data_IF_585110432061
#
_entry.id   IF_585110432061
#
_cell.length_a   1.000
_cell.length_b   1.000
_cell.length_c   1.000
_cell.angle_alpha   90.00
_cell.angle_beta   90.00
_cell.angle_gamma   90.00
#
_symmetry.space_group_name_H-M   'P 1'
#
loop_
_entity.id
_entity.type
_entity.pdbx_description
1 polymer ?
#
# COMPACT_ATOMS: atom_id res chain seq x y z
N UNK A 1 12.77 34.80 23.65
CA UNK A 1 11.82 34.33 23.29
C UNK A 1 12.37 32.52 23.34
N UNK A 2 11.19 32.06 23.37
CA UNK A 2 11.12 30.75 23.21
C UNK A 2 11.92 29.97 22.47
N UNK A 3 13.27 28.86 22.71
CA UNK A 3 13.66 28.63 21.38
C UNK A 3 13.06 27.68 20.80
N UNK A 4 13.10 27.82 19.17
CA UNK A 4 12.75 26.97 18.43
C UNK A 4 13.34 25.56 18.54
N UNK A 5 12.40 24.53 18.82
CA UNK A 5 12.83 23.46 19.17
C UNK A 5 13.63 22.65 17.61
N UNK A 6 15.03 22.06 18.11
CA UNK A 6 15.81 21.47 16.64
C UNK A 6 14.83 20.80 15.94
N UNK A 7 14.83 20.65 14.87
CA UNK A 7 14.27 19.85 13.73
C UNK A 7 13.83 18.25 14.14
N UNK A 8 15.03 17.92 14.58
CA UNK A 8 15.36 16.38 15.34
C UNK A 8 13.92 15.95 16.59
N UNK A 9 14.28 17.21 17.46
CA UNK A 9 13.75 17.21 18.66
C UNK A 9 12.10 17.26 17.80
N UNK A 10 11.34 17.98 16.73
CA UNK A 10 10.03 17.93 16.52
C UNK A 10 9.62 16.83 15.60
N UNK A 11 10.87 16.33 15.04
CA UNK A 11 10.56 15.04 14.24
C UNK A 11 10.22 14.08 15.28
N UNK A 12 11.10 13.96 16.26
CA UNK A 12 10.72 12.70 17.32
C UNK A 12 9.53 12.89 18.06
N UNK A 13 9.40 14.53 18.51
CA UNK A 13 7.69 14.82 18.76
C UNK A 13 6.77 13.92 18.29
N UNK A 14 6.76 14.71 16.82
CA UNK A 14 5.85 14.34 15.64
C UNK A 14 5.49 12.97 15.80
N UNK A 15 6.39 12.11 15.76
CA UNK A 15 6.58 10.71 15.72
C UNK A 15 5.59 10.23 17.41
N UNK A 16 6.61 10.90 18.48
CA UNK A 16 5.51 10.20 19.90
C UNK A 16 4.16 10.71 19.47
N UNK A 17 3.48 11.38 19.28
CA UNK A 17 2.32 11.94 19.24
C UNK A 17 1.35 11.36 18.24
N UNK A 18 2.14 11.06 17.11
CA UNK A 18 1.34 9.95 15.74
C UNK A 18 1.61 8.56 16.65
N UNK A 19 2.46 7.71 17.43
CA UNK A 19 2.37 6.59 18.07
C UNK A 19 1.18 6.68 19.00
N UNK A 20 1.18 7.65 20.24
CA UNK A 20 -0.07 7.99 20.82
C UNK A 20 -1.68 7.84 20.27
N UNK A 21 -1.33 8.59 19.19
CA UNK A 21 -3.11 8.85 18.36
C UNK A 21 -3.23 7.14 17.74
N UNK A 22 -2.26 6.96 17.11
CA UNK A 22 -2.96 5.70 16.84
C UNK A 22 -2.95 4.69 17.95
N UNK A 23 -2.45 4.64 18.97
CA UNK A 23 -2.34 3.51 20.53
C UNK A 23 -4.00 3.74 20.72
N UNK A 24 -4.13 5.36 20.68
CA UNK A 24 -5.32 5.71 21.40
C UNK A 24 -6.86 5.15 20.67
N UNK A 25 -6.22 5.27 19.53
CA UNK A 25 -7.51 4.76 18.48
C UNK A 25 -7.91 3.30 18.69
N UNK A 26 -6.38 2.20 18.80
CA UNK A 26 -6.62 0.90 19.03
C UNK A 26 -7.61 0.30 20.15
N UNK A 27 -7.28 1.33 21.32
CA UNK A 27 -7.73 0.88 22.69
C UNK A 27 -9.03 1.89 22.91
N UNK A 28 -9.31 2.28 22.13
CA UNK A 28 -10.83 2.66 21.82
C UNK A 28 -11.57 2.07 21.08
N UNK A 29 -11.38 1.62 19.90
CA UNK A 29 -11.70 0.17 18.98
C UNK A 29 -11.61 -1.07 19.76
N UNK A 30 -10.49 -1.40 20.37
CA UNK A 30 -11.02 -2.51 21.40
C UNK A 30 -11.60 -2.36 22.00
N UNK A 31 -12.70 -1.73 23.12
CA UNK A 31 -14.14 -1.52 23.92
C UNK A 31 -15.14 -1.24 22.87
N UNK A 32 -15.13 -1.53 21.59
CA UNK A 32 -16.11 -1.66 20.89
C UNK A 32 -16.71 -3.12 19.96
N UNK A 33 -17.57 -3.65 20.41
CA UNK A 33 -17.95 -4.90 19.70
C UNK A 33 -18.01 -5.06 18.45
N UNK A 34 -18.45 -3.57 17.22
CA UNK A 34 -18.67 -3.51 15.90
C UNK A 34 -17.31 -2.96 15.29
N UNK A 35 -16.67 -2.77 15.72
CA UNK A 35 -15.66 -2.43 14.93
C UNK A 35 -14.29 -3.54 14.55
N UNK A 36 -14.24 -3.70 13.23
CA UNK A 36 -13.03 -4.59 12.52
C UNK A 36 -11.80 -4.46 13.74
N UNK A 37 -11.38 -4.62 14.80
CA UNK A 37 -9.82 -4.59 15.34
C UNK A 37 -8.77 -5.27 14.56
N UNK A 38 -8.73 -5.55 13.43
CA UNK A 38 -7.96 -6.34 12.91
C UNK A 38 -7.16 -5.39 12.11
N UNK A 39 -8.50 -5.26 11.00
CA UNK A 39 -8.82 -3.80 9.88
C UNK A 39 -7.97 -2.37 10.18
N UNK A 40 -8.70 -2.39 11.53
CA UNK A 40 -8.18 -0.80 12.40
C UNK A 40 -6.80 -1.14 12.65
N UNK A 41 -6.33 -2.09 13.45
CA UNK A 41 -4.89 -2.23 13.51
C UNK A 41 -3.87 -2.57 12.73
N UNK A 42 -4.31 -3.12 11.23
CA UNK A 42 -3.48 -3.43 9.93
C UNK A 42 -3.55 -1.38 9.70
N UNK A 43 -4.33 -0.56 9.46
CA UNK A 43 -4.51 0.47 8.79
C UNK A 43 -3.87 1.90 9.72
N UNK A 44 -3.84 1.66 10.97
CA UNK A 44 -3.61 2.72 11.97
C UNK A 44 -1.54 1.93 11.93
N UNK A 45 -0.97 1.34 11.72
CA UNK A 45 -0.06 0.28 11.52
C UNK A 45 1.15 1.52 10.03
N UNK A 46 -0.14 1.33 8.92
CA UNK A 46 0.09 1.97 7.49
C UNK A 46 0.14 3.07 7.99
N UNK A 47 -0.62 3.99 8.54
CA UNK A 47 -0.37 5.44 9.18
C UNK A 47 0.70 5.72 9.91
N UNK A 48 1.68 4.87 10.90
CA UNK A 48 2.56 5.48 11.81
C UNK A 48 3.87 5.05 10.57
N UNK A 49 3.59 4.23 9.72
CA UNK A 49 4.78 4.02 8.53
C UNK A 49 5.01 5.23 8.47
N UNK A 50 3.93 5.99 7.59
CA UNK A 50 3.84 7.04 6.60
C UNK A 50 4.04 8.37 7.43
N UNK A 51 3.87 8.32 8.89
CA UNK A 51 3.98 9.52 9.47
C UNK A 51 5.52 8.86 9.57
N UNK A 52 6.22 8.63 9.80
CA UNK A 52 7.28 7.82 10.60
C UNK A 52 8.84 8.74 9.24
N UNK A 53 8.27 7.75 8.15
CA UNK A 53 8.57 8.35 6.78
C UNK A 53 8.84 10.00 6.64
N UNK A 54 7.71 10.74 6.68
CA UNK A 54 7.80 11.98 6.38
C UNK A 54 8.28 12.66 7.40
N UNK A 55 8.53 12.73 8.70
CA UNK A 55 8.77 13.02 9.98
C UNK A 55 10.47 13.01 9.75
N UNK A 56 11.02 11.83 9.19
CA UNK A 56 12.26 10.89 9.09
C UNK A 56 12.83 11.34 7.84
N UNK A 57 12.23 11.44 6.86
CA UNK A 57 12.87 11.72 5.48
C UNK A 57 13.41 13.15 5.46
N UNK A 58 12.97 14.52 5.46
CA UNK A 58 13.72 15.58 6.01
C UNK A 58 15.13 15.57 6.07
N UNK A 59 15.33 14.75 7.15
CA UNK A 59 16.71 14.24 7.92
C UNK A 59 17.81 13.99 6.97
N UNK A 60 17.53 12.95 6.07
CA UNK A 60 18.59 12.36 5.16
C UNK A 60 19.27 13.62 5.04
N UNK A 61 18.72 14.68 3.95
CA UNK A 61 20.03 15.48 4.09
C UNK A 61 20.58 16.55 4.42
N UNK A 62 20.09 16.34 6.33
CA UNK A 62 20.76 17.38 7.05
C UNK A 62 21.69 16.93 7.37
N UNK A 63 22.87 18.08 7.16
CA UNK A 63 23.92 17.83 7.10
C UNK A 63 24.87 18.27 8.49
N UNK A 64 24.00 18.60 9.22
CA UNK A 64 24.10 18.94 10.86
C UNK A 64 24.00 17.22 11.76
N UNK A 65 23.74 16.53 10.97
CA UNK A 65 23.81 15.05 11.50
C UNK A 65 25.19 14.73 10.95
N UNK A 66 25.62 13.63 11.78
CA UNK A 66 26.61 12.53 11.62
C UNK A 66 25.84 11.94 11.05
N UNK A 67 27.28 11.19 10.25
CA UNK A 67 26.93 10.20 8.50
C UNK A 67 26.36 9.46 8.92
N UNK A 68 26.59 8.67 10.24
CA UNK A 68 26.06 7.37 10.54
C UNK A 68 24.59 7.77 10.86
N UNK A 69 24.08 8.73 11.32
CA UNK A 69 22.62 8.94 12.16
C UNK A 69 21.83 9.34 10.15
N UNK A 70 22.71 10.37 9.59
CA UNK A 70 21.81 10.09 8.57
C UNK A 70 21.67 8.97 7.54
N UNK A 71 22.81 7.89 7.29
CA UNK A 71 22.64 6.60 7.25
C UNK A 71 21.57 5.31 7.93
N UNK A 72 21.26 5.79 8.89
CA UNK A 72 20.31 5.21 9.96
C UNK A 72 18.62 5.77 9.45
N UNK A 73 18.69 7.28 9.28
CA UNK A 73 17.12 7.94 8.74
C UNK A 73 17.54 7.04 7.28
N UNK A 74 18.16 7.23 6.29
CA UNK A 74 18.17 6.32 5.37
C UNK A 74 17.75 5.04 4.68
N UNK A 75 18.34 3.92 5.65
CA UNK A 75 17.55 2.87 6.12
C UNK A 75 16.19 3.08 6.43
N UNK A 76 15.95 3.90 7.31
CA UNK A 76 14.18 3.80 7.54
C UNK A 76 13.39 4.20 6.55
N UNK A 77 13.78 4.81 5.63
CA UNK A 77 12.95 5.41 4.99
C UNK A 77 12.87 4.31 3.97
N UNK A 78 13.82 3.87 3.25
CA UNK A 78 14.09 3.05 2.25
C UNK A 78 13.73 2.33 2.65
N UNK A 79 13.21 1.42 4.01
CA UNK A 79 12.60 0.15 4.35
C UNK A 79 11.08 0.49 4.23
N UNK A 80 10.51 1.70 5.06
CA UNK A 80 9.63 2.35 4.91
C UNK A 80 8.74 2.18 3.08
N UNK A 81 9.94 2.72 2.24
CA UNK A 81 9.61 2.79 1.03
C UNK A 81 9.19 1.20 0.33
N UNK A 82 10.07 0.40 0.77
CA UNK A 82 10.31 -0.86 0.45
C UNK A 82 8.82 -1.84 0.91
N UNK A 83 8.72 -1.04 1.85
CA UNK A 83 7.21 -1.80 2.56
C UNK A 83 5.82 -1.25 1.74
N UNK A 84 5.84 -0.01 1.42
CA UNK A 84 5.34 0.93 1.13
C UNK A 84 4.67 -0.28 -0.64
N UNK A 85 5.91 -0.15 -1.24
CA UNK A 85 6.14 -0.69 -2.74
C UNK A 85 5.31 -2.70 -2.27
N UNK A 86 5.83 -2.91 -1.47
CA UNK A 86 5.29 -4.24 -0.75
C UNK A 86 4.04 -4.33 -0.68
N UNK A 87 3.03 -3.48 -0.14
CA UNK A 87 2.12 -3.22 0.53
C UNK A 87 0.79 -2.59 -0.45
N UNK A 88 1.03 -2.29 -1.37
CA UNK A 88 -0.02 -2.33 -2.58
C UNK A 88 -1.25 -3.02 -2.59
N UNK A 89 -2.26 -2.69 -1.89
CA UNK A 89 -3.33 -3.49 -2.27
C UNK A 89 -4.14 -3.11 -3.32
N UNK A 90 -4.60 -4.38 -3.67
CA UNK A 90 -5.38 -4.18 -4.99
C UNK A 90 -6.66 -3.44 -4.59
N UNK A 91 -7.82 -3.87 -3.48
CA UNK A 91 -8.78 -3.37 -3.09
C UNK A 91 -8.89 -1.73 -2.67
N UNK A 92 -7.43 -0.69 -3.12
CA UNK A 92 -7.52 0.62 -2.87
C UNK A 92 -7.36 0.90 -4.23
N UNK A 93 -6.97 -0.01 -5.16
CA UNK A 93 -6.79 0.84 -6.73
C UNK A 93 -7.94 -0.29 -7.98
N UNK A 94 -8.98 -0.85 -7.28
CA UNK A 94 -9.56 -1.95 -8.41
C UNK A 94 -10.61 -0.75 -9.05
N UNK A 95 -11.02 0.12 -8.06
CA UNK A 95 -12.14 0.98 -8.96
C UNK A 95 -11.01 1.38 -9.81
N UNK A 96 -10.13 2.34 -9.93
CA UNK A 96 -9.20 3.08 -10.74
C UNK A 96 -9.05 2.38 -11.80
N UNK A 97 -8.29 0.66 -11.95
CA UNK A 97 -8.14 -0.35 -12.29
C UNK A 97 -9.68 -0.80 -13.46
N UNK A 98 -10.75 -0.70 -12.77
CA UNK A 98 -11.61 -1.13 -13.51
C UNK A 98 -11.86 0.19 -14.17
N UNK A 99 -11.91 1.45 -14.14
CA UNK A 99 -12.11 2.49 -14.86
C UNK A 99 -12.47 2.26 -16.25
N UNK A 100 -13.85 2.43 -16.80
CA UNK A 100 -14.36 2.39 -18.00
C UNK A 100 -14.18 1.05 -18.57
N UNK A 101 -14.19 -0.56 -17.78
CA UNK A 101 -14.66 -1.45 -18.30
C UNK A 101 -15.71 -1.53 -18.17
N UNK A 102 -16.39 -2.76 -18.78
CA UNK A 102 -18.09 -3.37 -18.74
C UNK A 102 -17.67 -4.83 -19.00
N UNK A 103 -18.29 -5.69 -17.96
CA UNK A 103 -18.59 -6.89 -18.25
C UNK A 103 -19.10 -7.52 -19.46
N UNK A 104 -18.24 -8.02 -20.08
CA UNK A 104 -18.73 -9.05 -21.63
C UNK A 104 -19.50 -9.55 -21.80
N UNK A 105 -20.76 -10.62 -20.25
CA UNK A 105 -20.90 -11.40 -20.41
C UNK A 105 -22.32 -10.61 -19.60
N UNK A 106 -22.80 -9.17 -19.46
CA UNK A 106 -23.91 -9.31 -18.52
C UNK A 106 -24.03 -7.64 -18.79
N UNK A 107 -22.84 -7.28 -19.14
CA UNK A 107 -23.13 -5.63 -19.44
C UNK A 107 -22.23 -4.57 -17.91
N UNK A 108 -22.60 -4.96 -16.86
CA UNK A 108 -22.37 -4.58 -15.61
C UNK A 108 -20.59 -3.66 -15.62
N UNK A 109 -20.62 -2.87 -14.90
CA UNK A 109 -19.71 -1.93 -14.75
C UNK A 109 -18.94 -2.00 -13.70
N UNK A 110 -19.25 -2.91 -12.46
CA UNK A 110 -18.56 -3.29 -11.17
C UNK A 110 -18.04 -5.08 -11.20
N UNK A 111 -16.87 -4.31 -11.01
CA UNK A 111 -15.99 -5.31 -10.63
C UNK A 111 -15.41 -5.65 -9.45
N UNK A 112 -15.64 -6.72 -8.81
CA UNK A 112 -15.55 -7.30 -7.29
C UNK A 112 -13.88 -7.88 -6.62
N UNK A 113 -13.50 -8.09 -8.19
CA UNK A 113 -11.65 -7.81 -7.47
C UNK A 113 -11.10 -8.33 -9.32
N UNK A 114 -10.10 -8.80 -9.19
CA UNK A 114 -9.16 -8.95 -10.16
C UNK A 114 -8.28 -10.23 -9.76
N UNK A 115 -8.26 -11.00 -11.04
CA UNK A 115 -7.47 -12.07 -10.80
C UNK A 115 -6.05 -12.10 -11.83
N UNK A 116 -4.99 -12.53 -11.65
CA UNK A 116 -3.55 -12.51 -12.04
C UNK A 116 -3.29 -14.55 -12.12
N UNK A 117 -3.06 -14.71 -13.57
CA UNK A 117 -2.33 -15.62 -13.84
C UNK A 117 -0.96 -15.69 -14.84
N UNK A 118 -0.43 -16.64 -14.61
CA UNK A 118 0.69 -16.91 -15.62
C UNK A 118 1.88 -16.25 -15.36
N UNK A 119 2.14 -16.28 -13.76
CA UNK A 119 3.59 -15.61 -13.18
C UNK A 119 4.26 -16.63 -12.93
N UNK A 120 5.30 -17.10 -14.15
CA UNK A 120 6.36 -18.29 -14.34
C UNK A 120 7.57 -17.41 -13.76
N UNK A 121 7.99 -17.78 -12.99
CA UNK A 121 9.60 -17.56 -12.54
C UNK A 121 10.42 -16.97 -13.60
N UNK A 122 10.32 -16.02 -13.84
CA UNK A 122 11.31 -15.26 -15.11
C UNK A 122 10.90 -14.99 -16.80
N UNK A 123 9.16 -15.28 -16.52
CA UNK A 123 8.80 -14.72 -18.01
C UNK A 123 7.70 -13.62 -17.11
N UNK A 124 8.05 -12.43 -17.41
CA UNK A 124 6.84 -11.23 -17.13
C UNK A 124 5.86 -10.70 -17.81
N UNK A 125 5.06 -12.05 -18.16
CA UNK A 125 3.53 -12.10 -18.54
C UNK A 125 2.37 -12.40 -17.98
N UNK A 126 1.97 -11.51 -16.77
CA UNK A 126 0.96 -11.50 -16.12
C UNK A 126 -0.42 -11.21 -17.19
N UNK A 127 -1.07 -12.20 -17.06
CA UNK A 127 -2.84 -11.98 -17.38
C UNK A 127 -3.62 -11.39 -16.10
N UNK A 128 -3.68 -10.17 -16.35
CA UNK A 128 -4.55 -9.57 -15.61
C UNK A 128 -6.53 -9.53 -15.98
N UNK A 129 -7.30 -9.88 -15.66
CA UNK A 129 -8.68 -10.14 -15.43
C UNK A 129 -9.76 -9.31 -14.67
N UNK A 130 -10.65 -8.71 -14.58
CA UNK A 130 -10.95 -8.21 -13.64
C UNK A 130 -12.40 -9.60 -13.56
N UNK A 131 -12.83 -9.71 -12.42
CA UNK A 131 -13.81 -10.46 -11.90
C UNK A 131 -15.11 -9.28 -11.79
N UNK A 132 -16.68 -9.89 -12.48
CA UNK A 132 -17.14 -9.30 -12.48
C UNK A 132 -18.49 -9.78 -11.64
N UNK A 133 -18.67 -8.25 -10.60
CA UNK A 133 -19.34 -8.76 -9.35
C UNK A 133 -20.79 -9.59 -9.80
N UNK A 134 -21.33 -8.97 -10.67
CA UNK A 134 -22.36 -10.04 -11.16
C UNK A 134 -22.88 -11.29 -11.22
N UNK A 135 -22.06 -11.65 -12.17
CA UNK A 135 -21.86 -13.02 -12.77
C UNK A 135 -20.80 -13.52 -12.45
N UNK A 136 -19.74 -12.96 -11.98
CA UNK A 136 -18.73 -14.07 -11.74
C UNK A 136 -17.74 -13.91 -13.62
N UNK A 137 -17.97 -13.67 -14.24
CA UNK A 137 -17.18 -13.54 -15.47
C UNK A 137 -15.84 -12.64 -15.65
N UNK A 138 -15.10 -13.10 -15.94
CA UNK A 138 -13.59 -12.81 -16.12
C UNK A 138 -13.72 -12.24 -17.32
N UNK A 139 -12.80 -10.95 -17.32
CA UNK A 139 -12.44 -10.41 -18.85
C UNK A 139 -11.01 -9.08 -18.81
N UNK A 140 -10.44 -8.93 -19.59
CA UNK A 140 -9.15 -7.85 -19.45
C UNK A 140 -9.93 -6.59 -19.22
N UNK A 141 -8.88 -5.86 -18.10
CA UNK A 141 -9.55 -4.34 -18.03
C UNK A 141 -9.07 -3.94 -19.27
N UNK A 142 -9.80 -2.23 -19.46
CA UNK A 142 -9.27 -1.61 -20.32
C UNK A 142 -8.43 -1.34 -20.91
N UNK A 143 -7.44 -0.63 -21.79
CA UNK A 143 -6.13 -0.68 -21.99
C UNK A 143 -5.43 0.47 -21.00
N UNK A 144 -5.94 1.33 -20.40
CA UNK A 144 -6.34 2.40 -19.60
C UNK A 144 -6.10 1.98 -18.03
N UNK A 145 -6.58 0.85 -17.84
CA UNK A 145 -6.79 -0.07 -16.33
C UNK A 145 -5.79 -1.05 -16.42
N UNK A 146 -5.27 -1.63 -17.41
CA UNK A 146 -4.04 -2.25 -17.91
C UNK A 146 -2.51 -1.74 -17.53
N UNK A 147 -2.78 0.11 -18.23
CA UNK A 147 -1.90 1.10 -17.91
C UNK A 147 -1.31 0.77 -16.22
N UNK A 148 -2.45 1.67 -15.85
CA UNK A 148 -2.81 1.47 -14.06
C UNK A 148 -2.03 0.40 -13.80
N UNK A 149 -2.42 -0.90 -13.59
CA UNK A 149 -2.18 -1.76 -13.15
C UNK A 149 -0.71 -1.91 -12.78
N UNK A 150 0.23 -1.79 -14.53
CA UNK A 150 2.05 -1.70 -14.55
C UNK A 150 2.24 -1.04 -13.45
N UNK A 151 1.97 0.53 -13.24
CA UNK A 151 2.07 1.70 -12.85
C UNK A 151 2.13 1.22 -11.83
N UNK A 152 1.15 0.65 -10.81
CA UNK A 152 1.30 0.32 -9.24
C UNK A 152 1.87 -1.16 -8.67
N UNK A 153 1.55 -2.07 -9.75
CA UNK A 153 1.85 -3.49 -9.58
C UNK A 153 3.29 -3.81 -10.28
N UNK A 154 3.18 -3.51 -11.50
CA UNK A 154 4.29 -3.90 -11.69
C UNK A 154 6.07 -4.12 -11.66
N UNK A 155 6.41 -3.36 -10.64
CA UNK A 155 7.27 -3.55 -10.06
C UNK A 155 7.76 -4.95 -9.11
N UNK A 156 6.72 -5.32 -8.62
CA UNK A 156 6.52 -6.25 -7.64
C UNK A 156 6.46 -7.64 -8.14
N UNK A 157 5.99 -7.77 -9.64
CA UNK A 157 5.82 -8.96 -10.46
C UNK A 157 7.30 -9.28 -10.70
N UNK A 158 8.29 -8.33 -10.62
CA UNK A 158 9.89 -8.75 -11.02
C UNK A 158 10.20 -9.48 -9.89
N UNK A 159 9.96 -9.41 -8.24
CA UNK A 159 10.33 -9.59 -7.29
C UNK A 159 9.96 -10.75 -6.49
N UNK A 160 9.51 -11.37 -7.00
CA UNK A 160 8.56 -12.69 -6.29
C UNK A 160 7.73 -12.27 -5.62
N UNK A 161 7.00 -11.50 -6.56
CA UNK A 161 5.45 -11.18 -6.22
C UNK A 161 4.63 -12.41 -5.12
N UNK A 162 3.96 -12.15 -4.48
CA UNK A 162 2.32 -12.90 -3.86
C UNK A 162 1.32 -12.36 -4.15
N UNK A 163 0.16 -12.42 -5.54
CA UNK A 163 -0.75 -11.88 -5.86
C UNK A 163 -1.44 -11.52 -5.05
N UNK A 164 -1.71 -13.00 -4.00
CA UNK A 164 -3.10 -12.96 -2.82
C UNK A 164 -2.71 -12.02 -1.63
N UNK A 165 -1.11 -11.85 -1.19
CA UNK A 165 -1.03 -11.06 -0.63
C UNK A 165 -1.50 -9.30 -0.78
N UNK A 166 -1.61 -9.47 -1.78
CA UNK A 166 -1.90 -8.21 -2.21
C UNK A 166 -3.23 -7.84 -3.05
N UNK A 167 -4.17 -8.70 -2.67
CA UNK A 167 -5.73 -9.07 -2.85
C UNK A 167 -5.88 -9.79 -4.02
N UNK A 168 -4.81 -9.78 -4.76
CA UNK A 168 -5.93 -10.89 -6.03
C UNK A 168 -6.19 -12.29 -6.24
N UNK A 169 -6.89 -12.22 -6.80
CA UNK A 169 -6.82 -13.82 -7.02
C UNK A 169 -5.82 -14.43 -7.57
N UNK A 170 -5.15 -15.28 -7.66
CA UNK A 170 -4.28 -16.24 -7.97
C UNK A 170 -4.49 -17.27 -8.62
N UNK A 171 -4.63 -17.19 -9.98
CA UNK A 171 -4.72 -18.72 -10.76
C UNK A 171 -2.93 -19.33 -10.88
N UNK A 172 -3.01 -20.25 -10.10
CA UNK A 172 -1.65 -21.26 -10.06
C UNK A 172 -1.57 -22.09 -11.62
N UNK A 173 -2.61 -22.01 -12.53
CA UNK A 173 -2.68 -22.80 -13.57
C UNK A 173 -1.62 -22.32 -14.46
#
# INVERSE_FOLDING_TARGET
>A
MPDKPSPHAAALDAILELTAGQLALIADGAKRPDVDLAGLTRSSFDLLLKGIKANVAPLAGDASLPAEARARVARVVGAVEAWERASVMLGHHLIAIAGGWQCPACGSDVARTAAVSGVALGKSLIKLELVCAECGARSPPSAKGRKLFEEKFGHLVIAGWNPEANGFLWDRR
#
